data_IF_598559271731
#
_entry.id   IF_598559271731
#
_cell.length_a   1.000
_cell.length_b   1.000
_cell.length_c   1.000
_cell.angle_alpha   90.00
_cell.angle_beta   90.00
_cell.angle_gamma   90.00
#
_symmetry.space_group_name_H-M   'P 1'
#
loop_
_entity.id
_entity.type
_entity.pdbx_description
1 polymer ?
#
# COMPACT_ATOMS: atom_id res chain seq x y z
N UNK A 1 9.25 -1.52 40.34
CA UNK A 1 10.12 -0.93 39.58
C UNK A 1 9.36 -0.25 38.44
N UNK A 2 8.89 0.93 38.43
CA UNK A 2 7.91 1.68 37.36
C UNK A 2 8.96 1.94 35.82
N UNK A 3 8.36 1.38 34.86
CA UNK A 3 9.34 1.45 33.80
C UNK A 3 9.07 2.52 33.44
N UNK A 4 10.12 3.57 33.48
CA UNK A 4 10.07 5.23 33.14
C UNK A 4 10.57 5.25 31.49
N UNK A 5 8.90 4.69 30.75
CA UNK A 5 9.01 5.31 28.98
C UNK A 5 8.98 6.59 28.95
N UNK A 6 10.34 7.13 28.07
CA UNK A 6 10.31 8.45 27.36
C UNK A 6 9.11 8.50 26.92
N UNK A 7 7.68 8.85 26.48
CA UNK A 7 7.08 9.41 26.00
C UNK A 7 7.89 9.51 24.15
N UNK A 8 8.10 8.77 23.59
CA UNK A 8 8.73 9.25 22.15
C UNK A 8 7.56 9.47 21.22
N UNK A 9 7.02 9.98 20.93
CA UNK A 9 6.29 10.91 20.42
C UNK A 9 6.89 11.50 19.13
N UNK A 10 6.55 11.50 17.88
CA UNK A 10 7.02 12.11 17.09
C UNK A 10 5.92 13.36 17.12
N UNK A 11 6.49 14.39 16.74
CA UNK A 11 5.72 15.60 16.51
C UNK A 11 5.95 16.32 14.69
N UNK A 12 5.34 15.57 14.28
CA UNK A 12 5.28 15.92 12.70
C UNK A 12 5.07 17.39 11.97
N UNK A 13 6.12 17.87 11.41
CA UNK A 13 5.42 19.17 10.74
C UNK A 13 4.66 18.79 9.64
N UNK A 14 3.51 20.00 8.97
CA UNK A 14 2.69 20.15 8.30
C UNK A 14 3.31 19.07 6.52
N UNK A 15 4.93 18.97 6.46
CA UNK A 15 5.35 18.48 5.39
C UNK A 15 5.30 16.96 5.42
N UNK A 16 5.31 16.80 7.06
CA UNK A 16 5.99 14.98 7.56
C UNK A 16 4.68 14.06 7.20
N UNK A 17 3.71 14.60 7.62
CA UNK A 17 2.21 14.27 8.09
C UNK A 17 1.38 13.99 6.46
N UNK A 18 1.77 15.21 5.69
CA UNK A 18 1.37 15.33 3.96
C UNK A 18 2.00 14.26 3.61
N UNK A 19 3.40 13.62 3.54
CA UNK A 19 4.64 12.79 2.88
C UNK A 19 3.48 11.23 3.45
N UNK A 20 3.83 11.43 5.04
CA UNK A 20 2.81 9.85 5.42
C UNK A 20 1.98 9.49 4.84
N UNK A 21 0.83 10.64 4.94
CA UNK A 21 -0.49 10.49 4.22
C UNK A 21 -0.51 10.13 3.27
N UNK A 22 0.17 10.16 2.00
CA UNK A 22 0.53 10.13 0.77
C UNK A 22 0.99 9.15 0.67
N UNK A 23 2.20 8.00 1.64
CA UNK A 23 2.57 7.13 1.43
C UNK A 23 1.84 6.02 1.52
N UNK A 24 0.99 6.42 2.63
CA UNK A 24 -0.20 5.28 3.81
C UNK A 24 -1.41 4.84 2.23
N UNK A 25 -1.76 6.12 2.10
CA UNK A 25 -2.88 6.30 0.93
C UNK A 25 -2.06 5.34 -0.39
N UNK A 26 -0.95 5.57 -1.08
CA UNK A 26 -0.44 5.03 -2.08
C UNK A 26 -0.69 3.28 -1.63
N UNK A 27 -0.20 2.79 -0.68
CA UNK A 27 0.14 1.66 -0.03
C UNK A 27 -1.28 1.22 0.10
N UNK A 28 -2.46 1.89 0.23
CA UNK A 28 -4.08 1.71 0.45
C UNK A 28 -3.94 1.10 -1.29
N UNK A 29 -3.63 2.03 -2.35
CA UNK A 29 -4.54 1.80 -3.69
C UNK A 29 -3.66 0.69 -4.29
N UNK A 30 -2.44 0.34 -3.72
CA UNK A 30 -1.77 -0.49 -4.80
C UNK A 30 -2.19 -2.00 -3.81
N UNK A 31 -2.55 -2.52 -2.45
CA UNK A 31 -3.45 -3.23 -1.79
C UNK A 31 -4.77 -3.58 -2.61
N UNK A 32 -5.86 -2.33 -2.37
CA UNK A 32 -6.91 -2.54 -3.35
C UNK A 32 -6.53 -3.09 -4.85
N UNK A 33 -6.06 -2.26 -5.27
CA UNK A 33 -5.60 -2.90 -7.01
C UNK A 33 -5.41 -4.54 -6.40
N UNK A 34 -4.37 -5.19 -5.73
CA UNK A 34 -4.03 -6.19 -5.23
C UNK A 34 -5.40 -7.19 -5.25
N UNK A 35 -6.38 -7.12 -4.35
CA UNK A 35 -7.26 -7.47 -3.81
C UNK A 35 -8.06 -7.86 -5.30
N UNK A 36 -8.34 -6.53 -5.98
CA UNK A 36 -9.27 -6.37 -7.06
C UNK A 36 -8.92 -7.45 -8.53
N UNK A 37 -7.72 -7.67 -8.49
CA UNK A 37 -6.80 -8.31 -10.05
C UNK A 37 -7.11 -9.56 -9.34
N UNK A 38 -6.80 -9.95 -7.87
CA UNK A 38 -6.77 -11.24 -7.75
C UNK A 38 -7.86 -11.90 -7.64
N UNK A 39 -8.78 -11.44 -7.16
CA UNK A 39 -10.34 -11.70 -7.68
C UNK A 39 -10.71 -11.99 -8.92
N UNK A 40 -10.81 -11.06 -9.94
CA UNK A 40 -10.56 -11.53 -11.00
C UNK A 40 -10.04 -12.70 -11.45
N UNK A 41 -8.97 -12.92 -11.17
CA UNK A 41 -8.09 -14.01 -11.63
C UNK A 41 -8.86 -15.62 -11.19
N UNK A 42 -9.25 -15.20 -9.48
CA UNK A 42 -10.03 -16.50 -8.82
C UNK A 42 -11.23 -16.91 -9.46
N UNK A 43 -11.94 -15.70 -9.75
CA UNK A 43 -13.23 -15.81 -10.50
C UNK A 43 -13.05 -16.43 -12.29
N UNK A 44 -12.06 -16.14 -12.66
CA UNK A 44 -11.49 -17.10 -13.98
C UNK A 44 -11.15 -18.55 -13.99
N UNK A 45 -10.50 -18.95 -12.71
CA UNK A 45 -10.40 -20.13 -12.02
C UNK A 45 -8.41 -19.86 -12.89
N UNK A 46 -7.91 -18.83 -12.85
CA UNK A 46 -6.24 -18.53 -13.09
C UNK A 46 -6.13 -17.87 -11.62
N UNK A 47 -5.23 -18.56 -11.05
CA UNK A 47 -4.20 -18.14 -9.83
C UNK A 47 -3.30 -16.99 -10.44
N UNK A 48 -3.57 -15.88 -10.17
CA UNK A 48 -2.39 -14.88 -10.26
C UNK A 48 -1.16 -14.37 -8.94
N UNK A 49 -0.36 -14.72 -9.32
CA UNK A 49 0.51 -14.27 -8.56
C UNK A 49 0.90 -12.84 -7.95
N UNK A 50 1.62 -13.16 -7.01
CA UNK A 50 2.35 -11.46 -6.67
C UNK A 50 3.00 -10.84 -7.76
N UNK A 51 4.03 -11.36 -8.67
CA UNK A 51 4.78 -11.23 -9.74
C UNK A 51 3.70 -10.51 -10.93
N UNK A 52 2.88 -11.48 -10.89
CA UNK A 52 2.01 -10.98 -12.01
C UNK A 52 0.81 -9.47 -11.93
N UNK A 53 0.36 -9.95 -10.53
CA UNK A 53 -0.39 -7.96 -10.33
C UNK A 53 0.74 -6.87 -10.39
N UNK A 54 1.67 -7.06 -9.77
CA UNK A 54 2.72 -6.48 -9.72
C UNK A 54 3.31 -5.72 -11.20
N UNK A 55 3.27 -6.77 -12.33
CA UNK A 55 3.19 -6.33 -13.69
C UNK A 55 2.34 -5.40 -13.94
N UNK A 56 0.77 -6.24 -13.75
CA UNK A 56 -0.40 -5.37 -14.40
C UNK A 56 -0.20 -4.24 -13.19
N UNK A 57 0.04 -3.98 -12.17
CA UNK A 57 0.04 -2.52 -11.48
C UNK A 57 0.93 -1.43 -12.05
N UNK A 58 1.97 -1.65 -12.54
CA UNK A 58 3.10 -1.24 -12.88
C UNK A 58 2.49 -0.85 -14.77
N UNK A 59 2.33 -1.38 -15.21
CA UNK A 59 1.22 -1.57 -16.86
C UNK A 59 0.42 -0.31 -16.52
N UNK A 60 -0.54 -0.27 -16.00
CA UNK A 60 -1.68 0.65 -15.60
C UNK A 60 -0.64 2.13 -15.19
N UNK A 61 0.29 1.90 -14.07
CA UNK A 61 1.05 3.19 -13.70
C UNK A 61 1.20 4.41 -14.76
N UNK A 62 2.25 3.97 -15.71
CA UNK A 62 2.87 4.00 -16.93
C UNK A 62 1.98 3.86 -18.13
N UNK A 63 0.80 3.54 -18.28
CA UNK A 63 -0.29 3.72 -19.72
C UNK A 63 -1.30 5.17 -19.64
N UNK A 64 0.19 6.10 -20.14
CA UNK A 64 -0.08 7.47 -19.94
C UNK A 64 0.25 8.00 -21.35
#
# INVERSE_FOLDING_TARGET
MPLRTQQIELNPNNKQSTCMSQHCGYARVAFNFGLSSFKVGLDQDEWRTHVDIKREFNAVKYDK
#
